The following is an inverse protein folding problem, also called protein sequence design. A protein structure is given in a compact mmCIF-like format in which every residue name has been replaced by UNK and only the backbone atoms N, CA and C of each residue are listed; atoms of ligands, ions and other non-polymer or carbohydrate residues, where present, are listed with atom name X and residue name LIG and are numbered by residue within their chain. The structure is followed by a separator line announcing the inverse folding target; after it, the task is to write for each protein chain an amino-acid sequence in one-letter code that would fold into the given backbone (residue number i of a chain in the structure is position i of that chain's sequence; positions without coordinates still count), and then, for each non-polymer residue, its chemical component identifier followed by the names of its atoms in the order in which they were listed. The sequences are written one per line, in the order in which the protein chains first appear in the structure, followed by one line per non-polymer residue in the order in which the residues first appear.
data_IF_175295664983
#
_entry.id   IF_175295664983
#
_cell.length_a   1.000
_cell.length_b   1.000
_cell.length_c   1.000
_cell.angle_alpha   90.00
_cell.angle_beta   90.00
_cell.angle_gamma   90.00
#
_symmetry.space_group_name_H-M   'P 1'
#
loop_
_entity.id
_entity.type
_entity.pdbx_description
1 polymer ?
#
# COMPACT_ATOMS: atom_id res chain seq x y z
N UNK A 1 0.78 -0.76 15.11
CA UNK A 1 -0.12 -1.51 15.20
C UNK A 1 -1.40 -0.63 14.41
N UNK A 2 -2.10 -1.68 12.85
CA UNK A 2 -2.62 -0.54 11.93
C UNK A 2 -4.25 -0.53 12.73
N UNK A 3 -4.88 0.68 12.45
CA UNK A 3 -6.23 1.47 13.17
C UNK A 3 -7.20 0.35 11.94
N UNK A 4 -6.93 -0.54 10.94
CA UNK A 4 -7.80 -1.23 10.39
C UNK A 4 -7.58 -2.70 10.38
N UNK A 5 -9.11 -3.57 9.97
CA UNK A 5 -8.76 -4.41 10.23
C UNK A 5 -8.58 -4.66 8.40
N UNK A 6 -7.90 -6.12 8.38
CA UNK A 6 -7.86 -6.70 6.86
C UNK A 6 -7.93 -8.11 6.82
N UNK A 7 -8.07 -8.93 6.21
CA UNK A 7 -7.78 -9.95 5.38
C UNK A 7 -6.32 -10.27 4.36
N UNK A 8 -5.66 -11.40 4.59
CA UNK A 8 -4.88 -11.35 3.63
C UNK A 8 -5.05 -12.71 2.40
N UNK A 9 -5.21 -12.71 1.56
CA UNK A 9 -5.45 -13.62 0.53
C UNK A 9 -4.24 -13.82 -0.31
N UNK A 10 -4.16 -14.86 -0.79
CA UNK A 10 -2.32 -15.69 -1.16
C UNK A 10 -3.73 -16.04 -2.89
N UNK A 11 -3.09 -15.62 -4.10
CA UNK A 11 -3.33 -16.08 -5.20
C UNK A 11 -2.37 -16.67 -5.91
N UNK A 12 -2.20 -18.29 -5.76
CA UNK A 12 -1.36 -19.23 -6.59
C UNK A 12 -1.02 -19.06 -7.70
N UNK A 13 -2.13 -18.73 -8.31
CA UNK A 13 -2.10 -18.97 -9.73
C UNK A 13 -1.18 -17.71 -10.64
N UNK A 14 -1.31 -16.23 -9.57
CA UNK A 14 -1.10 -15.15 -9.94
C UNK A 14 0.78 -14.79 -9.26
N UNK A 15 1.40 -15.41 -8.15
CA UNK A 15 1.77 -15.39 -7.87
C UNK A 15 1.87 -13.87 -7.16
N UNK A 16 -0.06 -13.55 -6.41
CA UNK A 16 -0.30 -12.46 -6.04
C UNK A 16 -0.42 -12.28 -4.42
N UNK A 17 -0.43 -11.39 -3.39
CA UNK A 17 -1.12 -11.44 -2.16
C UNK A 17 -1.67 -10.12 -2.69
N UNK A 18 -3.27 -10.38 -1.67
CA UNK A 18 -4.02 -8.97 -1.65
C UNK A 18 -4.50 -8.80 -0.41
N UNK A 19 -4.04 -7.65 0.25
CA UNK A 19 -5.04 -7.27 1.26
C UNK A 19 -6.10 -6.68 0.80
N UNK A 20 -6.89 -7.68 1.75
CA UNK A 20 -8.33 -7.05 1.72
C UNK A 20 -9.12 -6.29 2.72
N UNK A 21 -9.28 -5.00 2.67
CA UNK A 21 -10.10 -3.90 3.55
C UNK A 21 -11.17 -3.80 2.89
N UNK A 22 -12.03 -4.76 2.65
CA UNK A 22 -13.39 -4.38 2.16
C UNK A 22 -14.35 -5.31 3.18
N UNK A 23 -13.65 -6.37 3.96
CA UNK A 23 -14.27 -7.29 4.61
C UNK A 23 -15.11 -6.92 6.02
N UNK A 24 -14.59 -5.62 6.31
CA UNK A 24 -15.49 -5.23 7.17
C UNK A 24 -15.62 -3.35 7.22
N UNK A 25 -16.02 -3.17 6.22
CA UNK A 25 -16.44 -1.60 5.97
C UNK A 25 -16.02 -0.34 6.34
N UNK A 26 -14.75 -0.72 6.80
CA UNK A 26 -13.87 1.05 6.97
C UNK A 26 -12.25 0.24 6.36
N UNK A 27 -11.66 1.21 5.74
CA UNK A 27 -12.61 2.72 5.19
C UNK A 27 -13.60 2.10 3.94
N UNK A 28 -14.24 3.43 3.97
CA UNK A 28 -15.51 3.50 2.66
C UNK A 28 -14.80 3.04 1.32
N UNK A 29 -15.07 2.79 0.41
CA UNK A 29 -14.55 2.22 -0.44
C UNK A 29 -13.13 1.54 -0.36
N UNK A 30 -12.62 0.68 0.68
CA UNK A 30 -11.44 0.04 0.51
C UNK A 30 -10.31 -0.70 -0.29
N UNK A 31 -11.74 -1.35 -1.39
CA UNK A 31 -11.35 -2.24 -1.80
C UNK A 31 -10.40 -0.75 -3.52
N UNK A 32 -10.56 0.24 -3.06
CA UNK A 32 -9.57 1.12 -3.53
C UNK A 32 -8.10 0.94 -3.83
N UNK A 33 -7.56 0.75 -2.16
CA UNK A 33 -6.46 0.83 -1.57
C UNK A 33 -5.96 -0.65 -1.94
N UNK A 34 -7.03 -2.03 -1.71
CA UNK A 34 -6.43 -3.36 -2.39
C UNK A 34 -6.05 -2.79 -3.81
N UNK A 35 -6.67 -2.57 -4.99
CA UNK A 35 -6.34 -2.05 -6.28
C UNK A 35 -5.41 -1.53 -6.36
N UNK A 36 -4.91 -0.34 -6.01
CA UNK A 36 -3.60 0.09 -5.80
C UNK A 36 -2.27 -0.72 -5.58
N UNK A 37 -2.62 -1.75 -4.43
CA UNK A 37 -1.34 -1.91 -4.44
C UNK A 37 -1.27 -3.34 -4.93
N UNK A 38 -2.31 -3.85 -5.94
CA UNK A 38 -2.07 -4.63 -7.08
C UNK A 38 -1.27 -4.13 -8.49
N UNK A 39 -1.52 -2.74 -8.34
CA UNK A 39 -1.62 -2.05 -9.74
C UNK A 39 0.43 -1.75 -10.43
N UNK A 40 0.28 -1.61 -11.10
CA UNK A 40 1.61 -0.95 -11.61
C UNK A 40 2.50 0.14 -11.00
N UNK A 41 1.87 0.58 -9.89
CA UNK A 41 2.81 1.92 -8.76
C UNK A 41 3.42 0.41 -8.10
N UNK A 42 3.26 -0.57 -7.68
CA UNK A 42 4.17 -1.90 -6.61
C UNK A 42 4.60 -2.54 -7.36
N UNK A 43 5.05 -2.46 -9.01
CA UNK A 43 5.31 -3.89 -9.96
C UNK A 43 6.67 -4.19 -9.35
N UNK A 44 7.49 -3.25 -8.47
CA UNK A 44 8.62 -4.06 -7.89
C UNK A 44 9.28 -2.89 -6.52
N UNK A 45 10.12 -4.08 -5.74
CA UNK A 45 10.70 -3.29 -4.40
C UNK A 45 11.18 -1.58 -4.50
N UNK A 46 11.76 -1.19 -5.69
CA UNK A 46 12.63 0.00 -5.84
C UNK A 46 11.12 1.12 -6.09
N UNK A 47 9.96 0.65 -6.77
CA UNK A 47 8.86 1.37 -6.70
C UNK A 47 8.17 1.38 -5.19
N UNK A 48 7.83 0.12 -4.39
CA UNK A 48 7.50 0.46 -3.31
C UNK A 48 8.32 1.50 -2.37
N UNK A 49 9.96 1.47 -2.44
CA UNK A 49 10.64 2.54 -1.57
C UNK A 49 10.33 3.60 -1.63
N UNK A 50 10.47 3.91 -3.47
CA UNK A 50 9.99 5.16 -3.58
C UNK A 50 8.92 5.90 -2.92
N UNK A 51 7.93 4.89 -3.13
CA UNK A 51 6.83 5.48 -2.62
C UNK A 51 6.77 5.88 -1.07
N UNK A 52 6.80 5.18 -0.30
CA UNK A 52 7.33 5.26 1.11
C UNK A 52 8.01 6.07 1.47
N UNK A 53 9.17 6.69 0.78
CA UNK A 53 9.88 7.81 1.07
C UNK A 53 9.42 9.22 0.57
N UNK A 54 8.24 9.37 -0.45
CA UNK A 54 7.52 10.49 -0.49
C UNK A 54 6.55 10.44 0.62
N UNK A 55 6.32 9.57 0.91
CA UNK A 55 5.22 9.61 2.08
C UNK A 55 5.61 10.00 3.01
N UNK A 56 6.11 9.63 3.96
CA UNK A 56 7.36 9.95 4.82
C UNK A 56 8.19 11.57 4.60
N UNK A 57 8.43 11.84 3.30
CA UNK A 57 8.65 13.45 3.10
C UNK A 57 7.51 14.37 3.72
N UNK A 58 6.33 13.47 3.08
CA UNK A 58 4.80 14.55 3.15
C UNK A 58 4.44 14.56 4.83
N UNK A 59 4.77 13.35 5.68
CA UNK A 59 4.37 13.19 7.38
C UNK A 59 5.52 14.11 7.31
N UNK A 60 6.59 14.15 7.65
CA UNK A 60 7.34 15.00 7.88
C UNK A 60 7.02 16.24 7.90
N UNK A 61 6.48 16.60 6.92
CA UNK A 61 5.90 18.18 6.16
C UNK A 61 7.52 18.98 5.28
N UNK A 62 8.18 17.82 4.98
CA UNK A 62 9.13 17.86 3.71
C UNK A 62 8.63 18.86 2.81
N UNK A 63 7.85 17.52 2.39
CA UNK A 63 6.90 17.56 1.17
C UNK A 63 5.37 18.15 1.61
N UNK A 64 4.80 19.07 0.98
CA UNK A 64 3.10 19.52 0.76
C UNK A 64 2.44 18.55 0.39
N UNK A 65 2.29 18.21 0.02
CA UNK A 65 1.38 17.16 -0.99
C UNK A 65 2.59 16.17 -2.17
N UNK A 66 2.30 15.19 -1.97
CA UNK A 66 2.78 13.92 -2.98
C UNK A 66 1.33 13.11 -3.79
N UNK A 67 1.50 13.12 -5.01
CA UNK A 67 0.80 12.29 -5.86
C UNK A 67 1.46 11.40 -6.50
N UNK A 68 0.68 10.25 -6.48
CA UNK A 68 1.33 9.18 -7.00
C UNK A 68 -0.26 8.88 -8.05
N UNK A 69 -0.10 7.41 -8.50
CA UNK A 69 -1.33 6.65 -9.44
C UNK A 69 -0.68 6.08 -10.56
N UNK A 70 -1.79 4.96 -10.64
CA UNK A 70 -1.52 4.20 -11.83
C UNK A 70 -2.46 4.38 -12.41
N UNK A 71 -2.89 3.07 -14.28
CA UNK A 71 -3.71 3.40 -15.07
C UNK A 71 -5.14 3.12 -14.13
N UNK A 72 -4.88 2.76 -13.20
CA UNK A 72 -6.98 2.69 -12.64
C UNK A 72 -7.05 3.94 -11.24
N UNK A 73 -5.79 4.50 -10.68
CA UNK A 73 -6.19 5.54 -9.96
C UNK A 73 -5.65 6.63 -9.50
N UNK A 74 -6.10 7.49 -9.04
CA UNK A 74 -5.13 8.95 -8.74
C UNK A 74 -4.95 8.72 -7.18
N UNK A 75 -3.97 8.93 -6.52
CA UNK A 75 -3.65 9.01 -5.30
C UNK A 75 -2.94 10.28 -4.78
N UNK A 76 -3.37 11.25 -3.84
CA UNK A 76 -2.62 12.03 -3.22
C UNK A 76 -3.11 12.51 -1.69
N UNK A 77 -1.39 12.35 -1.34
CA UNK A 77 -1.13 12.46 0.06
C UNK A 77 -0.68 13.67 0.88
N UNK A 78 -1.53 14.65 1.79
CA UNK A 78 -0.80 15.20 2.53
C UNK A 78 -0.74 14.87 3.66
N UNK A 79 0.06 15.43 4.73
CA UNK A 79 0.79 15.68 5.67
C UNK A 79 -0.25 14.38 6.73
N UNK A 80 -1.66 14.53 6.76
CA UNK A 80 -2.78 14.11 7.73
C UNK A 80 -3.53 13.19 6.85
N UNK A 81 -3.89 13.05 5.39
CA UNK A 81 -4.30 12.10 4.73
C UNK A 81 -4.13 11.35 3.34
N UNK A 82 -4.39 10.63 3.21
CA UNK A 82 -4.33 9.93 1.31
C UNK A 82 -5.89 9.68 0.85
N UNK A 83 -5.91 10.56 -0.26
CA UNK A 83 -7.03 9.97 -1.04
C UNK A 83 -6.88 9.31 -2.24
N UNK A 84 -7.75 8.44 -2.66
CA UNK A 84 -7.57 7.67 -3.76
C UNK A 84 -8.71 7.49 -4.56
N UNK A 85 -8.41 7.57 -5.53
CA UNK A 85 -9.70 8.26 -6.72
C UNK A 85 -9.52 7.34 -7.87
N UNK A 86 -10.63 6.67 -7.81
CA UNK A 86 -11.28 5.90 -9.39
C UNK A 86 -11.16 7.10 -10.45
N UNK A 87 -10.28 6.58 -11.48
CA UNK A 87 -10.56 7.83 -12.69
C UNK A 87 -11.51 6.83 -13.31
N UNK A 88 -12.23 5.45 -13.83
CA UNK A 88 -13.21 5.13 -14.20
C UNK A 88 -14.61 5.15 -13.99
N UNK A 89 -14.75 5.42 -12.81
CA UNK A 89 -15.96 5.61 -11.89
C UNK A 89 -17.33 6.80 -12.91
N UNK A 90 -18.30 5.83 -13.10
CA UNK A 90 -19.58 6.49 -13.67
C UNK A 90 -19.63 7.36 -13.08
N UNK A 91 -20.35 8.48 -13.15
CA UNK A 91 -20.68 9.80 -12.82
C UNK A 91 -22.36 9.46 -11.97
N UNK A 92 -22.37 7.96 -12.43
CA UNK A 92 -23.97 7.63 -11.65
C UNK A 92 -23.39 6.41 -10.56
N UNK A 93 -22.13 6.06 -10.59
CA UNK A 93 -21.73 5.37 -9.35
C UNK A 93 -21.18 5.71 -8.21
N UNK A 94 -22.06 6.60 -7.59
CA UNK A 94 -21.39 7.03 -6.29
C UNK A 94 -20.25 7.64 -6.03
N UNK A 95 -19.75 7.63 -4.59
CA UNK A 95 -18.58 8.24 -4.44
C UNK A 95 -17.49 6.96 -4.70
N UNK A 96 -16.62 7.61 -5.39
CA UNK A 96 -15.62 6.68 -6.49
C UNK A 96 -14.40 6.80 -5.93
N UNK A 97 -13.97 7.28 -4.09
CA UNK A 97 -13.22 7.67 -3.77
C UNK A 97 -12.89 6.72 -2.22
N UNK A 98 -11.67 7.08 -1.73
CA UNK A 98 -11.23 6.16 -0.25
C UNK A 98 -10.71 7.22 0.10
N UNK A 99 -10.78 7.64 1.43
CA UNK A 99 -9.91 8.40 2.27
C UNK A 99 -9.54 7.87 3.64
N UNK A 100 -8.12 7.85 3.89
CA UNK A 100 -7.35 7.12 4.69
C UNK A 100 -6.62 8.02 5.48
N UNK A 101 -6.13 8.12 6.82
CA UNK A 101 -4.83 8.75 7.16
C UNK A 101 -3.38 8.16 6.39
N UNK A 102 -2.63 9.42 6.22
CA UNK A 102 -1.55 8.72 5.46
C UNK A 102 -0.53 8.02 5.85
N UNK A 103 -0.31 8.03 7.07
CA UNK A 103 0.38 7.66 8.03
C UNK A 103 -0.21 5.61 8.12
N UNK A 104 -1.52 5.67 7.77
CA UNK A 104 -2.34 4.47 8.16
C UNK A 104 -2.50 4.02 6.70
N UNK A 105 -2.20 4.33 5.49
CA UNK A 105 -1.86 4.23 4.15
C UNK A 105 -0.75 3.25 3.94
N UNK A 106 0.55 4.65 4.62
CA UNK A 106 1.83 4.03 4.68
C UNK A 106 2.01 2.59 5.29
N UNK A 107 1.58 2.30 6.31
CA UNK A 107 1.05 1.06 6.75
C UNK A 107 1.11 -0.30 6.56
N UNK A 108 -0.04 0.24 5.58
CA UNK A 108 -0.85 -0.60 4.40
C UNK A 108 0.04 -1.54 3.36
N UNK A 109 0.90 -0.17 2.96
CA UNK A 109 1.59 -0.67 2.38
C UNK A 109 2.90 -1.52 2.32
N UNK A 110 3.09 -0.99 3.63
CA UNK A 110 4.80 -1.68 4.63
C UNK A 110 4.05 -3.27 4.78
N UNK A 111 2.98 -3.86 4.70
CA UNK A 111 2.73 -4.70 5.11
C UNK A 111 2.68 -5.97 4.41
N UNK A 112 1.79 -5.08 3.24
CA UNK A 112 1.22 -5.57 1.48
C UNK A 112 2.94 -5.82 1.42
N UNK A 113 3.89 -5.25 1.11
CA UNK A 113 5.04 -5.44 0.82
C UNK A 113 5.72 -6.60 1.23
N UNK A 114 5.73 -6.81 2.97
CA UNK A 114 6.37 -7.99 4.15
C UNK A 114 5.51 -9.07 3.45
N UNK A 115 4.01 -9.23 3.28
CA UNK A 115 3.22 -10.56 2.83
C UNK A 115 3.66 -10.57 1.59
N UNK A 116 3.82 -9.96 0.75
CA UNK A 116 3.97 -10.37 -0.76
C UNK A 116 5.95 -10.60 -0.87
N UNK A 117 6.90 -10.16 -0.43
CA UNK A 117 7.98 -10.91 -0.43
C UNK A 117 8.45 -12.07 0.36
N UNK A 118 7.54 -12.48 1.33
CA UNK A 118 7.34 -14.02 1.99
C UNK A 118 6.96 -14.92 1.00
N UNK A 119 5.58 -14.19 0.47
CA UNK A 119 5.35 -15.16 0.01
C UNK A 119 5.99 -15.60 -1.61
N UNK A 120 6.65 -14.42 -2.22
CA UNK A 120 7.55 -15.14 -2.98
C UNK A 120 9.02 -15.50 -3.12
N UNK A 121 9.06 -15.23 -1.61
CA UNK A 121 10.78 -16.61 -1.34
C UNK A 121 9.87 -17.48 -0.83
N UNK A 122 8.39 -18.19 -0.32
CA UNK A 122 7.73 -19.28 -0.58
C UNK A 122 7.97 -20.35 -1.18
N UNK A 123 7.45 -19.27 -2.69
CA UNK A 123 7.38 -19.55 -3.64
C UNK A 123 8.95 -20.14 -4.48
N UNK A 124 10.21 -20.07 -4.30
CA UNK A 124 11.42 -19.85 -5.04
C UNK A 124 11.28 -18.82 -5.64
N UNK A 125 10.40 -17.67 -6.00
CA UNK A 125 10.57 -16.41 -6.81
C UNK A 125 11.96 -15.67 -6.09
N UNK A 126 12.25 -15.69 -5.16
CA UNK A 126 12.94 -14.65 -4.46
C UNK A 126 14.15 -15.81 -3.69
N UNK A 127 15.18 -15.10 -3.90
CA UNK A 127 16.26 -15.53 -2.95
C UNK A 127 16.16 -15.01 -1.34
N UNK A 128 16.85 -16.24 -0.85
CA UNK A 128 16.92 -15.90 0.74
C UNK A 128 17.85 -14.61 1.05
N UNK A 129 19.02 -14.46 0.69
CA UNK A 129 19.38 -13.22 1.44
C UNK A 129 18.61 -11.64 0.53
N UNK A 130 18.53 -11.77 -0.80
CA UNK A 130 17.55 -10.96 -0.93
C UNK A 130 16.48 -10.62 -0.32
N UNK A 131 15.80 -11.65 0.07
CA UNK A 131 14.30 -11.83 1.22
C UNK A 131 14.92 -10.86 2.47
N UNK A 132 15.77 -11.51 3.01
CA UNK A 132 16.06 -11.06 4.31
C UNK A 132 16.44 -9.37 4.22
N UNK A 133 17.32 -8.46 2.99
CA UNK A 133 17.74 -7.46 2.85
C UNK A 133 16.16 -7.08 2.86
N UNK A 134 15.68 -6.90 2.30
CA UNK A 134 13.98 -6.22 1.98
C UNK A 134 13.54 -6.47 3.00
N UNK A 135 13.29 -7.60 3.84
CA UNK A 135 12.54 -7.43 5.36
C UNK A 135 12.98 -6.63 6.38
N UNK A 136 14.33 -6.65 6.38
CA UNK A 136 15.04 -5.83 7.10
C UNK A 136 14.85 -4.25 6.90
N UNK A 137 14.57 -3.62 5.76
CA UNK A 137 14.46 -2.46 4.93
C UNK A 137 12.75 -1.94 5.97
N UNK A 138 12.42 -3.67 5.56
CA UNK A 138 10.70 -2.95 5.93
C UNK A 138 10.72 -2.73 7.27
N UNK A 139 11.51 -3.13 8.38
CA UNK A 139 11.43 -3.24 9.62
C UNK A 139 11.66 -1.89 9.90
N UNK A 140 12.86 -1.62 9.47
CA UNK A 140 13.66 -0.16 9.48
C UNK A 140 12.38 0.80 9.58
N UNK A 141 11.42 1.06 8.05
CA UNK A 141 10.66 1.70 7.93
C UNK A 141 9.02 1.58 8.95
N UNK A 142 9.17 0.48 9.68
CA UNK A 142 7.77 -0.07 10.49
C UNK A 142 8.28 0.79 11.86
N UNK A 143 9.86 0.72 12.12
CA UNK A 143 10.36 1.37 13.18
C UNK A 143 9.64 2.67 13.56
N UNK A 144 10.35 3.66 12.33
CA UNK A 144 10.26 4.96 11.73
C UNK A 144 9.00 5.24 11.90
N UNK A 145 8.09 4.65 11.25
CA UNK A 145 6.58 5.05 12.01
C UNK A 145 5.95 4.56 13.24
N UNK A 146 6.65 3.93 14.11
CA UNK A 146 6.16 3.55 15.66
C UNK A 146 5.19 2.36 15.44
N UNK A 147 5.76 1.58 14.49
CA UNK A 147 4.15 0.74 14.17
C UNK A 147 4.29 -0.57 14.81
N UNK A 148 5.29 -0.85 15.07
CA UNK A 148 6.16 -2.02 15.74
C UNK A 148 6.20 -2.03 17.67
#
# INVERSE_FOLDING_TARGET
MLKYKYAIEYIEDYDEVILDLEKENIPKNGYLISNSLGSDIFSDFDSIKEEIQQLLKVMSGELPIFESGGNLNLISSDKHKTVIENIFADEDEGDSVCTIETVEYTKIILIWAKESIKYKNKRGILAIEETDERLEWIKEKCSELNFM
#
